data_IF_471713873177
#
_entry.id   IF_471713873177
#
_cell.length_a   1.000
_cell.length_b   1.000
_cell.length_c   1.000
_cell.angle_alpha   90.00
_cell.angle_beta   90.00
_cell.angle_gamma   90.00
#
_symmetry.space_group_name_H-M   'P 1'
#
loop_
_entity.id
_entity.type
_entity.pdbx_description
1 polymer ?
#
# COMPACT_ATOMS: atom_id res chain seq x y z
N UNK A 1 29.66 -127.40 -11.66
CA UNK A 1 28.34 -126.78 -11.34
C UNK A 1 28.98 -125.46 -10.12
N UNK A 2 30.43 -125.87 -9.89
CA UNK A 2 30.30 -124.39 -9.05
C UNK A 2 30.58 -123.30 -9.92
N UNK A 3 30.96 -122.74 -11.12
CA UNK A 3 31.18 -121.51 -11.57
C UNK A 3 29.65 -121.04 -11.70
N UNK A 4 28.67 -121.06 -12.08
CA UNK A 4 27.34 -121.08 -12.41
C UNK A 4 26.70 -120.46 -10.87
N UNK A 5 27.08 -120.98 -9.90
CA UNK A 5 26.89 -119.99 -8.63
C UNK A 5 27.28 -118.69 -7.87
N UNK A 6 28.77 -118.56 -8.60
CA UNK A 6 29.51 -117.49 -8.31
C UNK A 6 28.77 -116.28 -9.47
N UNK A 7 28.72 -116.63 -10.32
CA UNK A 7 28.59 -115.56 -11.64
C UNK A 7 26.72 -115.31 -11.35
N UNK A 8 26.10 -115.97 -10.60
CA UNK A 8 24.16 -115.60 -10.02
C UNK A 8 24.47 -114.57 -9.56
N UNK A 9 25.70 -115.06 -7.82
CA UNK A 9 26.32 -113.88 -6.70
C UNK A 9 26.81 -112.78 -7.06
N UNK A 10 27.01 -112.87 -8.04
CA UNK A 10 27.98 -111.24 -8.51
C UNK A 10 26.80 -110.30 -9.30
N UNK A 11 26.23 -111.28 -10.20
CA UNK A 11 24.78 -110.50 -11.00
C UNK A 11 23.69 -110.09 -10.10
N UNK A 12 23.50 -110.73 -9.11
CA UNK A 12 22.50 -110.29 -7.40
C UNK A 12 23.42 -109.20 -7.18
N UNK A 13 24.37 -109.11 -6.68
CA UNK A 13 25.00 -108.00 -6.20
C UNK A 13 25.16 -107.36 -7.06
N UNK A 14 25.45 -106.85 -8.38
CA UNK A 14 25.36 -105.83 -9.48
C UNK A 14 23.92 -105.54 -9.73
N UNK A 15 23.47 -105.96 -10.06
CA UNK A 15 21.94 -105.79 -9.68
C UNK A 15 20.98 -104.55 -8.28
N UNK A 16 21.28 -105.65 -6.97
CA UNK A 16 21.27 -104.76 -5.48
C UNK A 16 21.93 -103.11 -5.65
N UNK A 17 23.59 -103.05 -6.07
CA UNK A 17 23.97 -102.00 -6.28
C UNK A 17 23.76 -100.78 -7.18
N UNK A 18 22.87 -101.80 -8.60
CA UNK A 18 22.47 -100.53 -9.77
C UNK A 18 21.13 -100.69 -9.36
N UNK A 19 20.20 -100.69 -8.15
CA UNK A 19 18.81 -100.79 -7.67
C UNK A 19 19.16 -99.49 -6.75
N UNK A 20 20.40 -99.80 -5.75
CA UNK A 20 20.44 -98.22 -4.45
C UNK A 20 20.62 -97.35 -5.31
N UNK A 21 21.68 -97.10 -6.29
CA UNK A 21 22.03 -96.64 -7.36
C UNK A 21 20.67 -95.69 -8.05
N UNK A 22 20.06 -96.25 -8.48
CA UNK A 22 18.54 -95.79 -8.97
C UNK A 22 17.57 -95.09 -7.79
N UNK A 23 17.38 -95.29 -6.40
CA UNK A 23 16.92 -94.92 -5.58
C UNK A 23 17.63 -93.59 -5.23
N UNK A 24 18.74 -93.79 -5.24
CA UNK A 24 19.81 -92.49 -4.72
C UNK A 24 19.25 -90.93 -6.01
N UNK A 25 19.40 -91.83 -7.44
CA UNK A 25 18.89 -91.03 -8.24
C UNK A 25 17.73 -90.70 -8.47
N UNK A 26 16.37 -91.23 -7.79
CA UNK A 26 15.09 -90.43 -8.15
C UNK A 26 15.41 -89.68 -6.83
N UNK A 27 15.99 -89.92 -5.59
CA UNK A 27 15.87 -89.38 -4.14
C UNK A 27 16.75 -87.37 -4.73
N UNK A 28 18.18 -87.83 -5.19
CA UNK A 28 18.34 -86.33 -6.31
C UNK A 28 17.22 -85.70 -7.13
N UNK A 29 16.67 -86.49 -7.79
CA UNK A 29 15.83 -85.87 -9.07
C UNK A 29 14.57 -85.31 -8.57
N UNK A 30 14.06 -86.12 -6.94
CA UNK A 30 12.63 -85.86 -6.15
C UNK A 30 13.49 -84.05 -5.55
N UNK A 31 14.73 -84.33 -5.18
CA UNK A 31 15.00 -82.87 -4.36
C UNK A 31 15.60 -81.67 -5.44
N UNK A 32 15.83 -81.91 -6.76
CA UNK A 32 15.46 -81.24 -7.60
C UNK A 32 14.10 -80.86 -8.09
N UNK A 33 13.44 -81.38 -8.07
CA UNK A 33 12.12 -81.11 -8.56
C UNK A 33 11.37 -79.60 -7.50
N UNK A 34 11.87 -80.13 -6.71
CA UNK A 34 11.33 -79.52 -5.23
C UNK A 34 12.03 -77.95 -5.18
N UNK A 35 13.04 -78.18 -5.59
CA UNK A 35 13.92 -76.41 -5.84
C UNK A 35 13.57 -76.21 -7.11
N UNK A 36 13.53 -76.81 -7.74
CA UNK A 36 12.75 -76.10 -9.45
C UNK A 36 11.65 -75.17 -9.12
N UNK A 37 10.71 -76.23 -8.51
CA UNK A 37 9.03 -75.88 -7.99
C UNK A 37 9.34 -74.13 -6.79
N UNK A 38 10.22 -74.13 -6.33
CA UNK A 38 10.39 -73.55 -5.43
C UNK A 38 11.40 -71.83 -5.73
N UNK A 39 11.60 -72.01 -6.67
CA UNK A 39 12.35 -71.12 -7.64
C UNK A 39 11.38 -69.74 -7.93
N UNK A 40 11.48 -68.57 -7.24
CA UNK A 40 10.69 -67.35 -7.74
C UNK A 40 10.48 -66.95 -8.61
N UNK A 41 9.39 -66.59 -9.39
CA UNK A 41 9.48 -66.90 -10.52
C UNK A 41 9.11 -65.27 -10.90
N UNK A 42 10.91 -65.17 -11.46
CA UNK A 42 11.50 -63.85 -12.05
C UNK A 42 10.36 -63.07 -13.17
N UNK A 43 9.84 -63.48 -13.97
CA UNK A 43 8.87 -63.31 -14.53
C UNK A 43 7.81 -62.10 -14.10
N UNK A 44 7.62 -62.68 -12.77
CA UNK A 44 5.82 -61.88 -12.43
C UNK A 44 7.35 -60.95 -11.25
N UNK A 45 7.94 -61.05 -10.79
CA UNK A 45 8.77 -60.03 -9.90
C UNK A 45 9.19 -59.05 -11.02
N UNK A 46 9.55 -59.07 -11.72
CA UNK A 46 10.23 -58.11 -13.08
C UNK A 46 8.78 -57.43 -13.55
N UNK A 47 7.60 -57.76 -13.51
CA UNK A 47 6.14 -57.21 -13.82
C UNK A 47 6.10 -56.49 -12.78
N UNK A 48 6.03 -56.99 -11.41
CA UNK A 48 5.67 -56.05 -10.08
C UNK A 48 6.63 -54.96 -9.61
N UNK A 49 8.16 -55.42 -10.19
CA UNK A 49 8.95 -53.49 -10.34
C UNK A 49 8.94 -52.98 -11.15
N UNK A 50 8.29 -53.21 -12.54
CA UNK A 50 7.65 -52.26 -13.08
C UNK A 50 6.75 -51.44 -13.22
N UNK A 51 5.73 -51.82 -12.17
CA UNK A 51 4.62 -51.31 -11.66
C UNK A 51 4.83 -50.41 -10.64
N UNK A 52 5.93 -51.31 -9.91
CA UNK A 52 6.32 -49.73 -8.52
C UNK A 52 6.94 -48.91 -8.95
N UNK A 53 8.14 -48.96 -9.79
CA UNK A 53 8.36 -47.73 -10.22
C UNK A 53 7.41 -46.90 -10.76
N UNK A 54 6.49 -47.06 -11.76
CA UNK A 54 5.52 -46.58 -12.25
C UNK A 54 5.11 -45.51 -11.06
N UNK A 55 4.48 -46.09 -10.57
CA UNK A 55 3.62 -45.84 -8.82
C UNK A 55 5.03 -44.70 -7.97
N UNK A 56 6.17 -45.04 -8.36
CA UNK A 56 6.55 -44.29 -7.59
C UNK A 56 6.80 -42.80 -8.45
N UNK A 57 7.39 -42.67 -9.65
CA UNK A 57 7.43 -41.64 -10.66
C UNK A 57 6.19 -40.62 -10.76
N UNK A 58 4.75 -41.56 -10.42
CA UNK A 58 3.70 -40.62 -10.29
C UNK A 58 3.85 -40.06 -8.65
N UNK A 59 4.09 -40.97 -7.72
CA UNK A 59 3.96 -40.32 -6.51
C UNK A 59 4.85 -38.83 -6.40
N UNK A 60 6.10 -38.86 -7.02
CA UNK A 60 7.23 -37.52 -7.10
C UNK A 60 6.68 -36.60 -8.02
N UNK A 61 6.04 -37.18 -8.85
CA UNK A 61 5.37 -35.86 -9.77
C UNK A 61 4.93 -35.45 -8.97
N UNK A 62 3.64 -36.04 -8.08
CA UNK A 62 2.13 -35.69 -7.34
C UNK A 62 3.29 -34.78 -5.96
N UNK A 63 4.39 -35.18 -5.95
CA UNK A 63 5.01 -34.60 -4.29
C UNK A 63 5.59 -33.14 -5.02
N UNK A 64 6.03 -32.76 -6.55
CA UNK A 64 6.63 -31.21 -7.09
C UNK A 64 5.42 -30.83 -7.48
N UNK A 65 4.55 -31.44 -7.74
CA UNK A 65 3.00 -30.65 -7.35
C UNK A 65 2.74 -29.75 -6.27
N UNK A 66 2.74 -30.90 -5.82
CA UNK A 66 2.18 -30.05 -3.98
C UNK A 66 3.10 -29.01 -3.52
N UNK A 67 4.20 -29.34 -3.76
CA UNK A 67 5.28 -28.07 -3.27
C UNK A 67 4.82 -26.83 -4.18
N UNK A 68 4.81 -26.90 -5.58
CA UNK A 68 4.79 -25.86 -6.48
C UNK A 68 2.92 -25.29 -5.41
N UNK A 69 2.37 -26.05 -5.30
CA UNK A 69 1.06 -25.63 -5.08
C UNK A 69 0.29 -24.39 -3.22
N UNK A 70 1.81 -25.32 -2.84
CA UNK A 70 2.30 -25.09 -1.25
C UNK A 70 2.44 -23.44 -1.81
N UNK A 71 3.71 -23.31 -2.32
CA UNK A 71 3.91 -21.91 -2.55
C UNK A 71 3.37 -21.04 -3.41
N UNK A 72 2.13 -21.68 -4.17
CA UNK A 72 1.28 -20.12 -4.71
C UNK A 72 0.45 -19.96 -3.85
N UNK A 73 0.08 -20.88 -2.90
CA UNK A 73 -0.62 -20.70 -1.61
C UNK A 73 -0.19 -19.52 -0.48
N UNK A 74 0.90 -19.58 -0.65
CA UNK A 74 1.92 -18.50 0.36
C UNK A 74 1.82 -17.45 -0.56
N UNK A 75 2.46 -17.27 -1.40
CA UNK A 75 2.40 -16.18 -2.54
C UNK A 75 1.09 -15.44 -2.81
N UNK A 76 -0.02 -16.21 -2.89
CA UNK A 76 -1.72 -15.86 -2.59
C UNK A 76 -2.09 -14.68 -1.43
N UNK A 77 -1.46 -15.57 -0.55
CA UNK A 77 -1.70 -14.92 0.71
C UNK A 77 -1.21 -13.96 0.98
N UNK A 78 0.60 -13.34 0.53
CA UNK A 78 0.77 -12.53 0.56
C UNK A 78 0.63 -11.16 0.17
N UNK A 79 0.15 -11.94 -1.30
CA UNK A 79 -0.60 -10.83 -2.19
C UNK A 79 -2.00 -9.99 -1.86
N UNK A 80 -2.81 -10.72 -0.81
CA UNK A 80 -4.00 -10.53 -0.51
C UNK A 80 -3.53 -9.69 0.77
N UNK A 81 -3.05 -9.38 1.75
CA UNK A 81 -2.33 -9.18 2.90
C UNK A 81 -1.78 -7.41 1.96
N UNK A 82 -1.11 -7.54 1.20
CA UNK A 82 -0.60 -6.59 0.63
C UNK A 82 -1.89 -5.54 -0.62
N UNK A 83 -2.72 -6.53 -1.14
CA UNK A 83 -3.66 -5.30 -1.98
C UNK A 83 -4.47 -4.91 -0.68
N UNK A 84 -4.79 -5.43 0.38
CA UNK A 84 -5.99 -5.30 1.89
C UNK A 84 -5.06 -3.63 2.34
N UNK A 85 -3.35 -3.98 2.33
CA UNK A 85 -2.99 -2.28 2.52
C UNK A 85 -2.96 -1.60 1.65
N UNK A 86 -2.89 -2.11 0.43
CA UNK A 86 -2.89 -0.86 -0.60
C UNK A 86 -4.28 -0.41 -0.10
N UNK A 87 -5.42 -0.60 -0.84
CA UNK A 87 -6.81 -0.40 -0.44
C UNK A 87 -6.81 0.37 0.79
N UNK A 88 -6.58 0.04 1.76
CA UNK A 88 -6.83 0.65 2.99
C UNK A 88 -5.87 2.32 3.38
N UNK A 89 -4.57 2.60 2.60
CA UNK A 89 -3.53 3.27 2.21
C UNK A 89 -4.26 4.44 1.20
N UNK A 90 -5.19 4.18 0.25
CA UNK A 90 -5.48 4.78 -0.63
C UNK A 90 -6.73 5.20 0.09
N UNK A 91 -7.44 4.61 0.58
CA UNK A 91 -8.98 5.05 1.47
C UNK A 91 -8.50 5.98 2.28
N UNK A 92 -7.19 6.16 3.03
CA UNK A 92 -6.85 7.32 3.96
C UNK A 92 -6.27 8.21 2.79
N UNK A 93 -5.92 8.50 2.27
CA UNK A 93 -4.94 9.43 1.28
C UNK A 93 -6.24 9.78 0.55
N UNK A 94 -7.54 9.22 0.10
CA UNK A 94 -8.41 9.89 -0.71
C UNK A 94 -9.39 10.77 0.63
N UNK A 95 -9.61 10.40 1.88
CA UNK A 95 -9.93 10.95 3.01
C UNK A 95 -9.09 12.18 3.15
N UNK A 96 -8.10 12.18 3.29
CA UNK A 96 -7.14 13.05 4.14
C UNK A 96 -7.19 14.44 2.76
N UNK A 97 -6.98 13.85 1.60
CA UNK A 97 -6.99 14.97 0.25
C UNK A 97 -8.32 15.89 0.20
N UNK A 98 -10.20 14.97 0.25
CA UNK A 98 -10.99 15.48 0.03
C UNK A 98 -11.95 15.88 0.87
N UNK A 99 -11.87 14.61 1.62
CA UNK A 99 -13.08 14.62 2.87
C UNK A 99 -12.68 15.97 3.97
N UNK A 100 -11.14 15.48 4.83
CA UNK A 100 -11.10 15.92 5.69
C UNK A 100 -10.70 17.66 5.85
N UNK A 101 -10.12 18.43 4.20
CA UNK A 101 -10.42 19.65 4.54
C UNK A 101 -11.17 20.56 4.64
N UNK A 102 -12.44 19.83 3.81
CA UNK A 102 -13.64 19.87 4.01
C UNK A 102 -14.57 19.88 4.82
N UNK A 103 -14.30 18.77 5.81
CA UNK A 103 -14.89 19.06 7.09
C UNK A 103 -13.98 19.89 8.32
N UNK A 104 -12.88 19.86 8.15
CA UNK A 104 -12.04 21.18 8.57
C UNK A 104 -12.63 22.38 8.78
N UNK A 105 -12.76 23.02 6.89
CA UNK A 105 -13.25 24.26 6.54
C UNK A 105 -14.64 24.33 7.14
N UNK A 106 -15.72 23.48 7.37
CA UNK A 106 -17.26 23.40 7.69
C UNK A 106 -17.12 23.92 9.20
N UNK A 107 -16.39 22.69 10.06
CA UNK A 107 -16.07 23.23 11.39
C UNK A 107 -14.87 24.25 11.88
N UNK A 108 -13.87 24.83 11.21
CA UNK A 108 -13.62 26.00 10.93
C UNK A 108 -14.25 26.80 11.60
N UNK A 109 -14.31 27.69 12.92
CA UNK A 109 -15.00 28.97 12.75
C UNK A 109 -14.19 30.15 12.16
N UNK A 110 -14.64 29.85 10.87
CA UNK A 110 -13.62 30.68 9.97
C UNK A 110 -14.28 32.55 10.00
N UNK A 111 -13.22 33.13 10.72
CA UNK A 111 -13.96 34.50 11.34
C UNK A 111 -14.37 35.46 9.82
N UNK A 112 -14.10 35.22 8.12
CA UNK A 112 -14.34 36.05 7.76
C UNK A 112 -15.38 35.25 6.56
N UNK A 113 -17.22 35.18 6.37
CA UNK A 113 -17.71 35.15 5.65
C UNK A 113 -17.10 34.36 4.53
N UNK A 114 -17.64 33.50 3.85
CA UNK A 114 -17.73 33.21 2.21
C UNK A 114 -15.68 33.04 2.11
N UNK A 115 -15.46 32.51 3.02
CA UNK A 115 -13.27 32.52 3.48
C UNK A 115 -13.66 31.26 2.30
N UNK A 116 -13.03 30.44 1.24
CA UNK A 116 -12.86 29.20 0.94
C UNK A 116 -11.11 29.18 0.65
N UNK A 117 -10.50 28.17 0.55
CA UNK A 117 -9.12 27.80 0.49
C UNK A 117 -9.82 26.15 -0.71
N UNK A 118 -8.99 26.64 -1.57
CA UNK A 118 -9.26 25.09 -2.66
C UNK A 118 -7.70 24.92 -3.69
N UNK A 119 -7.49 23.64 -4.42
CA UNK A 119 -6.39 23.56 -4.95
C UNK A 119 -5.82 24.85 -5.93
N UNK A 120 -6.60 25.61 -6.49
CA UNK A 120 -6.26 27.13 -6.98
C UNK A 120 -5.87 28.38 -6.07
N UNK A 121 -6.04 28.09 -4.75
CA UNK A 121 -6.08 29.16 -3.82
C UNK A 121 -6.99 29.86 -2.88
N UNK A 122 -7.08 30.74 -2.83
CA UNK A 122 -7.89 31.86 -2.08
C UNK A 122 -9.44 31.68 -2.57
N UNK A 123 -10.57 31.88 -1.67
CA UNK A 123 -11.44 32.23 -2.92
C UNK A 123 -12.20 33.11 -1.73
N UNK A 124 -12.88 34.15 -2.09
CA UNK A 124 -13.85 34.91 -1.36
C UNK A 124 -15.30 35.13 -2.53
N UNK A 125 -16.28 34.52 -1.65
CA UNK A 125 -17.75 34.55 -2.63
C UNK A 125 -17.47 33.67 -3.88
N UNK A 126 -17.12 32.66 -3.61
CA UNK A 126 -16.43 32.00 -5.42
C UNK A 126 -15.76 32.88 -6.25
N UNK A 127 -15.26 34.13 -6.27
CA UNK A 127 -14.16 34.94 -6.73
C UNK A 127 -12.97 34.28 -6.29
N UNK A 128 -11.63 34.34 -6.90
CA UNK A 128 -10.62 34.36 -6.35
C UNK A 128 -9.85 35.47 -5.92
N UNK A 129 -9.24 35.92 -4.86
CA UNK A 129 -8.84 36.55 -4.13
C UNK A 129 -7.84 37.48 -4.86
N UNK A 130 -6.64 37.00 -5.80
CA UNK A 130 -5.92 37.56 -7.07
C UNK A 130 -7.11 38.73 -8.21
N UNK A 131 -8.41 37.98 -8.25
CA UNK A 131 -8.70 38.78 -9.35
C UNK A 131 -10.29 39.89 -8.54
N UNK A 132 -10.08 39.57 -6.96
CA UNK A 132 -10.96 41.02 -6.47
C UNK A 132 -10.48 42.40 -7.01
N UNK A 133 -11.05 43.34 -6.93
CA UNK A 133 -11.06 44.74 -7.13
C UNK A 133 -9.55 44.97 -5.72
N UNK A 134 -8.68 46.14 -5.90
CA UNK A 134 -8.05 46.30 -4.60
C UNK A 134 -8.80 47.16 -3.21
N UNK A 135 -10.00 47.14 -3.73
CA UNK A 135 -11.17 47.90 -3.00
C UNK A 135 -11.92 46.40 -2.02
N UNK A 136 -12.23 45.60 -2.52
CA UNK A 136 -12.48 44.52 -2.09
C UNK A 136 -11.27 43.61 -1.18
N UNK A 137 -10.16 43.55 -1.82
CA UNK A 137 -8.76 42.87 -1.36
C UNK A 137 -8.26 43.64 -0.32
N UNK A 138 -9.04 45.02 0.09
CA UNK A 138 -8.25 45.98 1.47
C UNK A 138 -9.51 45.81 2.07
N UNK A 139 -10.83 45.53 2.00
CA UNK A 139 -11.98 45.22 2.85
C UNK A 139 -11.62 44.52 3.34
N UNK A 140 -11.54 42.59 2.65
CA UNK A 140 -11.30 41.65 3.40
C UNK A 140 -10.80 41.27 3.79
N UNK A 141 -9.24 41.96 4.07
CA UNK A 141 -7.88 42.28 4.74
C UNK A 141 -8.22 42.63 6.29
N UNK A 142 -8.87 44.19 6.25
CA UNK A 142 -9.83 44.63 7.41
C UNK A 142 -10.19 43.75 8.38
N UNK A 143 -11.67 42.99 7.38
CA UNK A 143 -12.06 41.75 7.98
C UNK A 143 -11.41 40.70 8.50
N UNK A 144 -10.09 40.18 8.14
CA UNK A 144 -9.74 38.94 8.78
C UNK A 144 -8.82 39.80 9.83
N UNK A 145 -8.11 40.92 9.73
CA UNK A 145 -7.92 41.77 11.07
C UNK A 145 -8.43 42.43 12.32
N UNK A 146 -10.19 42.20 11.76
CA UNK A 146 -11.02 42.29 13.13
C UNK A 146 -11.30 41.13 13.61
N UNK A 147 -11.32 40.17 13.18
CA UNK A 147 -11.67 38.83 13.45
C UNK A 147 -10.73 38.27 14.27
N UNK A 148 -9.43 38.30 13.94
CA UNK A 148 -8.53 37.92 14.85
C UNK A 148 -8.24 38.59 16.28
N UNK A 149 -9.05 39.75 15.86
CA UNK A 149 -8.70 40.95 17.45
C UNK A 149 -9.75 40.66 18.34
N UNK A 150 -10.89 40.01 17.89
CA UNK A 150 -11.85 39.72 18.73
C UNK A 150 -11.57 39.76 20.33
N UNK A 151 -12.20 40.46 21.16
CA UNK A 151 -11.98 40.24 22.55
C UNK A 151 -10.83 40.86 23.09
N UNK A 152 -9.65 41.43 22.10
CA UNK A 152 -8.09 42.35 22.26
C UNK A 152 -8.60 43.52 22.65
N UNK A 153 -8.00 44.06 24.41
CA UNK A 153 -8.19 45.42 24.86
C UNK A 153 -7.32 46.81 23.50
N UNK A 154 -6.82 45.82 22.80
CA UNK A 154 -5.78 46.82 21.96
C UNK A 154 -6.35 47.05 20.69
N UNK A 155 -7.38 47.68 20.25
CA UNK A 155 -7.46 48.21 18.23
C UNK A 155 -7.03 49.33 17.55
N UNK A 156 -5.60 48.49 17.67
CA UNK A 156 -5.17 49.71 16.66
C UNK A 156 -4.47 48.79 15.52
N UNK A 157 -4.97 49.18 14.15
CA UNK A 157 -4.72 48.83 12.81
C UNK A 157 -3.79 49.82 12.07
N UNK A 158 -2.53 49.07 11.79
CA UNK A 158 -1.71 49.98 11.01
C UNK A 158 -2.06 50.00 9.09
N UNK A 159 -2.49 50.86 8.65
CA UNK A 159 -2.78 50.42 7.59
C UNK A 159 -1.18 51.44 6.15
N UNK A 160 -0.68 50.73 5.66
CA UNK A 160 0.53 51.58 5.06
C UNK A 160 0.19 51.65 3.26
N UNK A 161 0.88 52.24 3.11
CA UNK A 161 0.68 52.52 1.03
C UNK A 161 -0.96 52.42 0.59
N UNK A 162 -1.22 53.65 1.47
CA UNK A 162 -2.58 53.96 1.07
C UNK A 162 -3.07 54.61 -0.57
N UNK A 163 -2.19 55.44 -0.67
CA UNK A 163 -1.64 56.44 -1.82
C UNK A 163 -1.96 54.74 -3.02
N UNK A 164 -1.99 53.22 -3.00
CA UNK A 164 -2.28 52.81 -3.99
C UNK A 164 -3.33 52.50 -4.21
N UNK A 165 -4.39 53.30 -3.45
CA UNK A 165 -6.03 53.38 -3.72
C UNK A 165 -6.32 54.48 -4.75
N UNK A 166 -7.32 54.05 -5.68
CA UNK A 166 -7.78 55.12 -6.85
C UNK A 166 -8.88 55.84 -5.39
N UNK A 167 -9.60 57.26 -6.07
CA UNK A 167 -10.13 57.74 -5.35
C UNK A 167 -11.84 57.32 -4.66
N UNK A 168 -11.99 56.26 -5.41
CA UNK A 168 -13.67 55.91 -4.92
C UNK A 168 -13.35 54.82 -3.78
N UNK A 169 -11.95 54.07 -4.61
CA UNK A 169 -11.62 53.61 -3.40
C UNK A 169 -11.65 53.48 -1.88
N UNK A 170 -10.59 54.78 -1.60
CA UNK A 170 -10.02 55.60 -0.71
C UNK A 170 -11.35 56.20 -0.14
N UNK A 171 -12.30 56.41 -0.62
CA UNK A 171 -13.47 56.81 0.41
C UNK A 171 -14.23 55.83 0.43
N UNK A 172 -14.53 54.84 -0.19
CA UNK A 172 -14.90 53.37 0.71
C UNK A 172 -14.31 53.36 1.89
N UNK A 173 -13.02 52.92 1.59
CA UNK A 173 -12.37 52.89 2.59
C UNK A 173 -12.67 53.35 4.27
N UNK A 174 -12.65 55.25 3.65
CA UNK A 174 -12.60 56.04 4.59
C UNK A 174 -14.33 55.84 5.36
N UNK A 175 -15.15 55.37 4.83
CA UNK A 175 -16.47 55.03 5.26
C UNK A 175 -16.46 53.81 6.37
N UNK A 176 -15.59 52.70 5.56
CA UNK A 176 -15.91 51.98 6.44
C UNK A 176 -14.69 51.97 8.02
N UNK A 177 -13.69 52.80 7.92
CA UNK A 177 -12.97 52.61 9.28
C UNK A 177 -14.02 53.74 9.63
N UNK A 178 -14.89 54.70 9.63
CA UNK A 178 -15.00 55.57 10.56
C UNK A 178 -16.38 54.76 11.62
N UNK A 179 -16.78 53.80 10.33
CA UNK A 179 -18.11 53.00 11.32
C UNK A 179 -17.41 52.35 12.24
N UNK A 180 -16.47 51.42 12.10
CA UNK A 180 -15.58 50.91 13.12
C UNK A 180 -15.41 51.19 13.86
N UNK A 181 -14.81 50.28 15.06
CA UNK A 181 -14.23 50.57 16.94
C UNK A 181 -13.15 50.33 16.98
N UNK A 182 -12.13 50.61 16.02
CA UNK A 182 -10.64 50.81 15.86
C UNK A 182 -10.07 51.97 15.60
N UNK A 183 -9.23 52.35 16.19
CA UNK A 183 -8.33 53.14 15.58
C UNK A 183 -7.66 52.60 14.65
N UNK A 184 -6.96 53.42 13.24
CA UNK A 184 -6.93 53.58 12.21
C UNK A 184 -5.16 54.60 12.34
N UNK A 185 -4.14 53.93 12.44
CA UNK A 185 -2.95 54.89 11.83
C UNK A 185 -2.50 54.50 10.17
N UNK A 186 -2.68 55.33 9.46
CA UNK A 186 -2.71 55.53 7.85
C UNK A 186 -1.55 56.43 7.35
N UNK A 187 -1.28 55.83 6.41
CA UNK A 187 -0.07 56.33 6.12
C UNK A 187 -0.01 56.10 4.37
N UNK A 188 0.16 57.19 3.85
CA UNK A 188 0.04 57.41 2.52
C UNK A 188 0.77 58.51 1.93
N UNK A 189 1.38 58.45 0.02
CA UNK A 189 1.83 59.50 -0.08
C UNK A 189 0.94 60.65 -1.02
N UNK A 190 1.44 61.58 -0.95
CA UNK A 190 0.21 62.89 -1.33
C UNK A 190 1.33 63.95 -2.32
N UNK A 191 1.07 64.10 -3.39
CA UNK A 191 1.95 64.78 -3.97
C UNK A 191 1.25 66.18 -4.03
N UNK A 192 -0.32 66.62 -3.74
CA UNK A 192 -1.35 67.74 -3.99
C UNK A 192 -0.96 68.30 -2.19
N UNK A 193 -0.24 69.47 -1.97
CA UNK A 193 -0.84 69.91 -0.69
C UNK A 193 -1.90 70.09 -0.64
N UNK A 194 -3.10 70.52 -1.50
CA UNK A 194 -4.33 71.25 -0.66
C UNK A 194 -5.18 70.13 -0.33
N UNK A 195 -4.85 68.94 -0.77
CA UNK A 195 -5.75 67.43 -0.42
C UNK A 195 -5.07 66.70 0.53
N UNK A 196 -4.12 67.18 2.02
CA UNK A 196 -3.91 66.72 2.81
C UNK A 196 -5.20 67.49 3.71
N UNK A 197 -5.87 65.88 4.73
CA UNK A 197 -6.97 65.94 5.83
C UNK A 197 -6.14 66.89 6.52
N UNK A 198 -6.73 67.73 7.15
CA UNK A 198 -6.42 68.31 8.64
C UNK A 198 -6.09 67.53 9.84
N UNK A 199 -5.39 67.61 10.39
CA UNK A 199 -5.37 66.99 11.64
C UNK A 199 -4.11 65.87 11.24
N UNK A 200 -3.59 65.92 9.90
CA UNK A 200 -2.68 64.39 9.78
C UNK A 200 -1.37 65.05 10.12
N UNK A 201 -0.12 63.98 10.07
CA UNK A 201 1.13 64.43 10.60
C UNK A 201 1.93 64.46 8.91
N UNK A 202 2.49 65.43 8.52
CA UNK A 202 2.82 65.61 7.09
C UNK A 202 4.67 65.29 7.65
N UNK A 203 5.46 64.23 6.64
CA UNK A 203 6.45 63.91 6.90
C UNK A 203 7.50 63.90 5.59
N UNK A 204 8.29 65.50 5.87
CA UNK A 204 8.84 65.57 4.54
C UNK A 204 10.51 66.06 4.71
N UNK A 205 11.28 65.91 4.07
CA UNK A 205 13.21 65.60 4.31
C UNK A 205 13.33 65.28 5.34
N UNK A 206 12.36 63.91 6.21
CA UNK A 206 13.02 63.75 7.33
C UNK A 206 12.12 64.43 8.48
N UNK A 207 11.91 65.63 8.47
CA UNK A 207 11.27 66.54 9.44
C UNK A 207 10.00 66.13 9.49
N UNK A 208 8.89 65.90 10.46
CA UNK A 208 7.57 65.72 11.13
C UNK A 208 7.20 67.22 11.25
N UNK A 209 5.92 67.49 10.56
CA UNK A 209 5.04 68.61 11.01
C UNK A 209 3.75 68.49 10.86
N UNK A 210 2.92 69.21 11.65
CA UNK A 210 1.29 68.91 12.09
C UNK A 210 0.80 69.86 10.99
N UNK A 211 -0.21 69.10 10.43
CA UNK A 211 -0.93 69.76 9.29
C UNK A 211 -2.42 70.48 10.16
N UNK A 212 -2.29 71.78 10.76
CA UNK A 212 -3.85 71.90 10.92
C UNK A 212 -4.58 72.44 10.31
#
# INVERSE_FOLDING_TARGET
MKTHKSRAEELKSVSDETNKLLREEEERLSEMNKLTENLPNLEEHEKKLVEIRAKVADEEERATQHEEYLKALEIKKEWEEAEQQSKNLTAIINRLRNELPTEIMNEANIPVPGLRFDDNGVKVNDVPFDLMSTSEQVAFVLAICRARNIGKKLKILCVDRLESLDEETFREFQKQIKADNYQYLVTYVQHNKDDIPGGSFVVRNGEIRRND
#
